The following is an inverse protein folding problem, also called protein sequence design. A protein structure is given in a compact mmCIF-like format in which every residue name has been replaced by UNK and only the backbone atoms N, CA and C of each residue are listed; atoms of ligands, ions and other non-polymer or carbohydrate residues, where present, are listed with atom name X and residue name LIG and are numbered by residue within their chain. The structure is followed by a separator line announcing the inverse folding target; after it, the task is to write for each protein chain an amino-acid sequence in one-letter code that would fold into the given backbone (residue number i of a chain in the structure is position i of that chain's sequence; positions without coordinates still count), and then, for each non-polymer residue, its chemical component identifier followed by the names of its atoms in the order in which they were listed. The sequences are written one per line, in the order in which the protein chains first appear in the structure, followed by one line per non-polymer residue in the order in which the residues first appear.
data_IF_831878897479
#
_entry.id   IF_831878897479
#
_cell.length_a   1.000
_cell.length_b   1.000
_cell.length_c   1.000
_cell.angle_alpha   90.00
_cell.angle_beta   90.00
_cell.angle_gamma   90.00
#
_symmetry.space_group_name_H-M   'P 1'
#
loop_
_entity.id
_entity.type
_entity.pdbx_description
1 polymer ?
#
# COMPACT_ATOMS: atom_id res chain seq x y z
N UNK A 1 -22.27 42.47 24.18
CA UNK A 1 -22.35 42.41 22.41
C UNK A 1 -22.32 41.03 22.50
N UNK A 2 -22.98 40.39 22.02
CA UNK A 2 -23.71 38.89 20.92
C UNK A 2 -22.38 37.82 20.83
N UNK A 3 -22.55 36.68 21.52
CA UNK A 3 -22.81 35.45 21.57
C UNK A 3 -22.68 35.21 19.87
N UNK A 4 -22.16 34.13 19.33
CA UNK A 4 -22.39 32.88 18.79
C UNK A 4 -21.49 32.40 17.75
N UNK A 5 -20.96 30.82 18.10
CA UNK A 5 -20.65 29.99 17.53
C UNK A 5 -19.87 29.94 16.21
N UNK A 6 -18.98 28.68 15.91
CA UNK A 6 -18.43 27.97 14.62
C UNK A 6 -18.06 26.81 14.69
N UNK A 7 -18.70 25.78 14.57
CA UNK A 7 -18.63 24.34 14.48
C UNK A 7 -17.17 23.73 14.48
N UNK A 8 -17.61 22.64 15.27
CA UNK A 8 -16.29 21.21 15.09
C UNK A 8 -16.61 20.97 13.97
N UNK A 9 -15.35 20.56 12.83
CA UNK A 9 -15.68 19.13 12.17
C UNK A 9 -14.46 18.12 12.70
N UNK A 10 -15.06 17.67 13.28
CA UNK A 10 -14.37 15.73 13.54
C UNK A 10 -14.68 14.75 12.29
N UNK A 11 -14.09 14.69 11.02
CA UNK A 11 -13.99 13.98 10.16
C UNK A 11 -13.96 12.60 10.49
N UNK A 12 -15.31 11.85 11.19
CA UNK A 12 -15.19 10.41 11.05
C UNK A 12 -15.41 9.98 9.62
N UNK A 13 -14.52 9.69 9.05
CA UNK A 13 -14.46 8.84 7.53
C UNK A 13 -14.54 7.55 8.14
N UNK A 14 -15.57 6.81 8.26
CA UNK A 14 -16.42 5.44 7.75
C UNK A 14 -15.38 4.23 8.09
N UNK A 15 -16.09 3.67 9.01
CA UNK A 15 -15.23 2.12 9.44
C UNK A 15 -15.88 1.62 8.45
N UNK A 16 -15.59 1.23 7.23
CA UNK A 16 -16.06 0.20 6.50
C UNK A 16 -16.33 -1.12 7.16
N UNK A 17 -17.34 -1.63 8.07
CA UNK A 17 -17.59 -2.70 8.48
C UNK A 17 -17.83 -3.86 7.09
N UNK A 18 -16.94 -4.30 6.91
CA UNK A 18 -17.27 -5.59 5.48
C UNK A 18 -17.00 -6.69 6.47
N UNK A 19 -18.80 -6.28 6.92
CA UNK A 19 -19.25 -8.16 7.25
C UNK A 19 -19.71 -9.16 5.95
N UNK A 20 -18.63 -9.51 5.47
CA UNK A 20 -18.46 -11.04 4.95
C UNK A 20 -18.33 -11.90 5.60
N UNK A 21 -19.72 -12.46 6.55
CA UNK A 21 -19.77 -13.99 6.83
C UNK A 21 -20.19 -14.90 5.77
N UNK A 22 -18.65 -15.47 5.35
CA UNK A 22 -18.44 -16.80 4.50
C UNK A 22 -17.86 -17.63 5.11
N UNK A 23 -18.64 -18.43 5.34
CA UNK A 23 -18.39 -19.75 6.47
C UNK A 23 -17.92 -20.88 5.38
N UNK A 24 -16.75 -20.67 5.19
CA UNK A 24 -16.06 -21.69 4.66
C UNK A 24 -15.15 -22.51 5.49
N UNK A 25 -16.00 -23.89 5.25
CA UNK A 25 -15.17 -24.95 5.99
C UNK A 25 -14.01 -25.33 5.33
N UNK A 26 -13.40 -25.06 5.64
CA UNK A 26 -11.47 -25.15 5.22
C UNK A 26 -11.24 -26.99 5.96
N UNK A 27 -10.67 -28.22 5.41
CA UNK A 27 -10.43 -29.31 5.99
C UNK A 27 -9.01 -28.82 6.75
N UNK A 28 -9.18 -28.91 7.98
CA UNK A 28 -7.93 -28.66 8.82
C UNK A 28 -6.71 -29.60 8.54
N UNK A 29 -5.61 -28.51 8.07
CA UNK A 29 -4.14 -29.46 8.24
C UNK A 29 -3.70 -28.33 8.75
N UNK A 30 -2.89 -28.98 9.76
CA UNK A 30 -2.36 -28.28 10.83
C UNK A 30 -1.37 -26.92 10.89
N UNK A 31 -1.34 -25.70 11.63
CA UNK A 31 -0.91 -24.86 11.98
C UNK A 31 -0.54 -23.77 10.27
N UNK A 32 -1.15 -24.25 9.55
CA UNK A 32 -1.34 -23.25 8.00
C UNK A 32 -2.57 -22.35 8.01
N UNK A 33 -1.28 -20.74 7.84
CA UNK A 33 -2.51 -19.87 7.76
C UNK A 33 -3.79 -20.77 6.61
N UNK A 34 -4.87 -19.91 7.15
CA UNK A 34 -6.10 -19.88 6.27
C UNK A 34 -5.75 -19.75 4.63
N UNK A 35 -6.38 -20.69 3.91
CA UNK A 35 -6.22 -20.36 2.65
C UNK A 35 -6.98 -19.38 1.95
N UNK A 36 -6.18 -18.17 1.27
CA UNK A 36 -6.26 -16.66 0.99
C UNK A 36 -7.66 -16.97 -0.37
N UNK A 37 -8.55 -16.14 -0.05
CA UNK A 37 -9.71 -15.85 -1.08
C UNK A 37 -9.67 -15.87 -2.53
N UNK A 38 -9.70 -16.04 -3.33
CA UNK A 38 -9.73 -15.56 -4.71
C UNK A 38 -10.14 -14.01 -4.62
N UNK A 39 -10.48 -13.17 -4.08
CA UNK A 39 -10.84 -11.81 -3.84
C UNK A 39 -9.42 -11.44 -3.24
N UNK A 40 -9.07 -11.34 -1.92
CA UNK A 40 -7.37 -11.12 -1.10
C UNK A 40 -6.77 -11.15 -2.23
N UNK A 41 -6.50 -12.59 -2.80
CA UNK A 41 -5.65 -12.43 -3.97
C UNK A 41 -5.33 -11.36 -5.15
N UNK A 42 -6.73 -10.66 -5.34
CA UNK A 42 -7.03 -10.22 -6.21
C UNK A 42 -6.51 -8.45 -6.05
N UNK A 43 -6.73 -8.54 -4.80
CA UNK A 43 -6.33 -7.18 -3.83
C UNK A 43 -4.95 -7.22 -3.84
N UNK A 44 -4.42 -7.84 -3.51
CA UNK A 44 -2.97 -8.10 -3.42
C UNK A 44 -2.29 -8.03 -4.85
N UNK A 45 -2.77 -8.64 -5.85
CA UNK A 45 -2.02 -8.25 -7.20
C UNK A 45 -2.31 -6.47 -7.56
N UNK A 46 -3.39 -5.61 -7.22
CA UNK A 46 -3.43 -4.49 -7.37
C UNK A 46 -2.85 -3.70 -6.83
N UNK A 47 -2.33 -3.89 -5.16
CA UNK A 47 -1.32 -3.54 -4.30
C UNK A 47 -0.02 -3.35 -5.16
N UNK A 48 0.80 -4.30 -5.51
CA UNK A 48 1.63 -5.12 -6.05
C UNK A 48 1.86 -4.13 -7.07
N UNK A 49 0.40 -3.76 -8.42
CA UNK A 49 0.98 -3.36 -9.20
C UNK A 49 0.81 -1.67 -9.00
N UNK A 50 0.29 -1.23 -8.25
CA UNK A 50 0.42 -0.08 -7.86
C UNK A 50 2.08 0.88 -7.09
N UNK A 51 2.42 -0.15 -6.84
CA UNK A 51 4.23 -0.04 -6.44
C UNK A 51 4.98 -0.01 -8.10
N UNK A 52 4.39 -0.90 -8.99
CA UNK A 52 5.14 -0.89 -10.23
C UNK A 52 5.37 -2.55 -10.70
N UNK A 53 4.45 -2.97 -10.02
CA UNK A 53 4.78 -5.04 -10.53
C UNK A 53 4.10 -5.08 -11.78
N UNK A 54 4.38 -6.18 -12.68
CA UNK A 54 3.85 -6.13 -14.17
C UNK A 54 3.86 -7.51 -13.89
N UNK A 55 2.94 -8.24 -13.77
CA UNK A 55 2.30 -9.47 -13.69
C UNK A 55 1.82 -10.48 -14.87
N UNK A 56 1.52 -9.37 -16.03
CA UNK A 56 1.63 -9.38 -16.94
C UNK A 56 2.37 -9.96 -18.10
N UNK A 57 3.55 -9.71 -17.78
CA UNK A 57 4.92 -10.08 -18.34
C UNK A 57 4.89 -11.43 -18.01
N UNK A 58 4.75 -12.45 -18.98
CA UNK A 58 5.05 -13.60 -19.28
C UNK A 58 6.78 -13.95 -19.72
N UNK A 59 7.19 -14.97 -18.72
CA UNK A 59 8.74 -15.07 -18.96
C UNK A 59 9.78 -14.25 -18.38
N UNK A 60 9.03 -13.45 -17.62
CA UNK A 60 9.59 -12.52 -17.06
C UNK A 60 11.32 -12.71 -16.20
N UNK A 61 12.43 -12.53 -17.16
CA UNK A 61 13.48 -12.91 -16.54
C UNK A 61 13.45 -12.40 -15.00
N UNK A 62 13.33 -11.35 -15.05
CA UNK A 62 13.70 -11.04 -13.18
C UNK A 62 12.68 -11.46 -12.29
N UNK A 63 11.93 -12.11 -12.62
CA UNK A 63 10.81 -13.27 -11.64
C UNK A 63 11.85 -14.36 -10.78
N UNK A 64 11.80 -14.20 -9.15
CA UNK A 64 10.91 -13.66 -8.47
C UNK A 64 11.64 -12.26 -7.90
N UNK A 65 12.93 -11.96 -8.24
CA UNK A 65 13.54 -10.95 -7.94
C UNK A 65 12.57 -9.24 -7.96
N UNK A 66 11.84 -9.30 -9.10
CA UNK A 66 11.12 -8.38 -9.03
C UNK A 66 9.71 -8.11 -8.40
N UNK A 67 9.35 -9.12 -7.93
CA UNK A 67 8.34 -9.57 -7.22
C UNK A 67 8.41 -9.40 -5.38
N UNK A 68 9.85 -9.80 -5.30
CA UNK A 68 10.27 -9.32 -3.96
C UNK A 68 10.66 -7.71 -3.76
N UNK A 69 11.00 -6.68 -4.49
CA UNK A 69 11.63 -5.62 -4.71
C UNK A 69 9.65 -4.92 -4.43
N UNK A 70 9.12 -5.59 -5.37
CA UNK A 70 7.96 -4.55 -5.36
C UNK A 70 6.83 -4.99 -3.69
N UNK A 71 6.96 -6.00 -3.03
CA UNK A 71 6.52 -6.29 -1.80
C UNK A 71 7.46 -5.22 -1.06
N UNK A 72 8.76 -5.01 -0.76
CA UNK A 72 9.74 -4.13 0.15
C UNK A 72 8.69 -2.58 -0.14
N UNK A 73 8.17 -2.76 -1.87
CA UNK A 73 8.06 -1.14 -1.79
C UNK A 73 6.68 -0.64 -1.40
N UNK A 74 5.77 -2.34 -1.37
CA UNK A 74 4.58 -2.24 -0.97
C UNK A 74 4.40 -1.57 0.21
N UNK A 75 5.30 -2.66 1.50
CA UNK A 75 5.98 -2.14 2.50
C UNK A 75 5.92 -1.03 3.18
N UNK A 76 7.13 -0.61 2.07
CA UNK A 76 7.40 0.72 2.26
C UNK A 76 5.97 1.92 2.46
N UNK A 77 5.58 1.64 1.28
CA UNK A 77 4.18 2.73 1.00
C UNK A 77 3.77 2.85 2.77
N UNK A 78 2.77 1.07 2.26
CA UNK A 78 2.10 1.40 4.06
C UNK A 78 2.12 2.10 4.76
N UNK A 79 3.66 1.63 5.40
CA UNK A 79 4.20 2.26 6.27
C UNK A 79 4.41 4.01 6.42
N UNK A 80 4.60 4.35 5.20
CA UNK A 80 4.82 5.67 5.16
C UNK A 80 3.10 6.55 4.88
N UNK A 81 2.09 5.63 4.56
CA UNK A 81 0.29 6.41 4.43
C UNK A 81 0.51 5.96 6.05
N UNK A 82 0.62 5.13 6.68
CA UNK A 82 -0.10 5.11 8.31
C UNK A 82 0.99 5.96 9.07
N UNK A 83 1.95 6.71 8.69
CA UNK A 83 2.35 8.16 9.44
C UNK A 83 2.02 9.24 8.77
N UNK A 84 1.06 8.86 8.10
CA UNK A 84 0.05 10.22 7.26
C UNK A 84 1.41 11.21 6.09
N UNK A 85 1.81 10.26 5.56
CA UNK A 85 2.71 10.82 4.70
C UNK A 85 2.14 10.61 3.18
N UNK A 86 2.01 11.34 2.01
CA UNK A 86 1.23 11.98 0.97
C UNK A 86 1.73 10.69 -0.45
N UNK A 87 1.09 10.53 -0.85
CA UNK A 87 1.41 9.83 -2.16
C UNK A 87 2.84 10.09 -2.79
N UNK A 88 3.09 11.48 -3.06
CA UNK A 88 4.29 12.82 -3.57
C UNK A 88 5.68 11.89 -2.98
N UNK A 89 5.61 11.38 -1.28
CA UNK A 89 6.44 11.40 -0.73
C UNK A 89 6.97 10.15 -0.69
N UNK A 90 6.13 9.18 -0.92
CA UNK A 90 6.28 7.31 -1.08
C UNK A 90 7.39 7.84 -2.12
N UNK A 91 6.84 8.01 -3.61
CA UNK A 91 7.54 7.93 -4.49
C UNK A 91 9.25 8.26 -4.35
N UNK A 92 9.47 8.95 -3.79
CA UNK A 92 10.83 10.01 -2.94
C UNK A 92 11.32 8.79 -2.77
N UNK A 93 10.70 8.14 -1.68
CA UNK A 93 11.64 7.80 -0.13
C UNK A 93 11.59 5.46 -0.45
N UNK A 94 10.67 5.36 -1.39
CA UNK A 94 10.34 3.90 -1.10
C UNK A 94 10.19 3.67 -2.97
N UNK A 95 10.25 4.65 -3.99
CA UNK A 95 10.20 4.28 -5.15
C UNK A 95 11.50 4.75 -6.20
N UNK A 96 13.13 4.03 -5.52
CA UNK A 96 14.11 4.66 -6.08
C UNK A 96 14.29 4.50 -7.41
N UNK A 97 14.00 5.37 -7.96
CA UNK A 97 15.03 6.17 -9.46
C UNK A 97 15.18 7.45 -8.86
N UNK A 98 15.90 7.52 -7.79
CA UNK A 98 16.41 8.80 -7.59
C UNK A 98 17.41 9.24 -8.53
N UNK A 99 16.45 10.30 -9.34
CA UNK A 99 17.21 11.59 -9.92
C UNK A 99 18.06 12.27 -8.99
N UNK A 100 19.48 11.84 -8.76
CA UNK A 100 20.42 12.58 -8.03
C UNK A 100 20.51 14.27 -8.44
N UNK A 101 19.24 15.06 -8.12
CA UNK A 101 19.45 16.39 -7.73
C UNK A 101 20.26 16.29 -5.89
N UNK A 102 21.66 16.30 -6.33
CA UNK A 102 21.90 17.13 -5.24
C UNK A 102 22.65 18.36 -5.62
N UNK A 103 21.79 19.47 -6.42
CA UNK A 103 22.65 20.88 -6.57
C UNK A 103 22.38 21.22 -4.94
N UNK A 104 23.92 21.76 -4.66
CA UNK A 104 24.21 22.39 -3.70
C UNK A 104 23.88 24.07 -3.90
N UNK A 105 23.00 24.48 -3.01
CA UNK A 105 22.53 26.23 -3.21
C UNK A 105 23.64 26.85 -2.82
N UNK A 106 24.63 26.50 -2.15
CA UNK A 106 25.91 26.89 -1.41
C UNK A 106 27.18 27.07 -2.32
N UNK A 107 27.48 27.88 -3.03
CA UNK A 107 28.38 27.91 -3.85
C UNK A 107 27.96 28.78 -4.81
N UNK A 108 28.58 30.32 -4.62
CA UNK A 108 28.61 31.44 -5.09
C UNK A 108 26.96 32.16 -5.58
#
# INVERSE_FOLDING_TARGET
MNLHRGIKIAGMGVLLASAVTSAQSSPAYGDAPPPLTRAEVRQQVIDLKAVGYRPEITGNALYPNDLVEAQRRLACKQQLQAQGAGEAEWGRRCNIVSTITTINPSVY
#
